data_IF_429496944327
#
_entry.id   IF_429496944327
#
_cell.length_a   1.000
_cell.length_b   1.000
_cell.length_c   1.000
_cell.angle_alpha   90.00
_cell.angle_beta   90.00
_cell.angle_gamma   90.00
#
_symmetry.space_group_name_H-M   'P 1'
#
loop_
_entity.id
_entity.type
_entity.pdbx_description
1 polymer ?
#
# COMPACT_ATOMS: atom_id res chain seq x y z
N UNK A 1 19.62 23.65 69.79
CA UNK A 1 19.44 25.09 70.44
C UNK A 1 19.10 25.98 69.44
N UNK A 2 17.24 25.97 68.98
CA UNK A 2 16.84 27.63 69.50
C UNK A 2 17.40 28.66 68.48
N UNK A 3 16.76 29.61 67.85
CA UNK A 3 15.09 29.60 68.02
C UNK A 3 14.60 30.49 67.07
N UNK A 4 12.96 30.54 66.90
CA UNK A 4 12.35 30.94 66.12
C UNK A 4 12.28 32.63 65.60
N UNK A 5 11.82 33.25 64.44
CA UNK A 5 10.53 34.09 64.20
C UNK A 5 9.85 34.36 63.39
N UNK A 6 8.51 34.47 63.59
CA UNK A 6 6.78 34.50 62.51
C UNK A 6 7.09 35.96 61.98
N UNK A 7 6.17 36.24 61.11
CA UNK A 7 4.91 36.97 60.99
C UNK A 7 4.95 37.67 59.60
N UNK A 8 3.66 37.96 58.88
CA UNK A 8 2.23 37.40 58.93
C UNK A 8 1.41 38.24 58.29
N UNK A 9 0.16 37.44 57.24
CA UNK A 9 -0.03 38.01 56.54
C UNK A 9 -0.53 39.15 56.31
N UNK A 10 -0.96 39.96 54.79
CA UNK A 10 -1.93 41.26 54.89
C UNK A 10 -2.96 40.78 53.25
N UNK A 11 -3.75 40.35 53.31
CA UNK A 11 -4.67 41.10 52.10
C UNK A 11 -5.71 42.32 52.25
N UNK A 12 -5.87 42.47 51.02
CA UNK A 12 -6.61 44.03 50.63
C UNK A 12 -7.59 43.58 49.65
N UNK A 13 -8.62 43.65 50.22
CA UNK A 13 -10.02 43.85 49.54
C UNK A 13 -10.26 45.49 49.23
N UNK A 14 -11.08 45.57 48.15
CA UNK A 14 -11.46 46.78 47.74
C UNK A 14 -13.38 46.79 47.41
N UNK A 15 -14.10 47.86 47.93
CA UNK A 15 -15.18 47.46 47.74
C UNK A 15 -15.88 49.15 47.89
N UNK A 16 -15.92 49.78 46.68
CA UNK A 16 -16.88 51.02 46.13
C UNK A 16 -17.65 50.55 44.78
N UNK A 17 -18.81 51.11 44.63
CA UNK A 17 -19.71 52.00 45.28
C UNK A 17 -20.77 52.39 44.40
N UNK A 18 -21.97 52.25 44.59
CA UNK A 18 -22.55 52.92 43.42
C UNK A 18 -23.47 54.03 43.23
N UNK A 19 -23.50 54.84 42.03
CA UNK A 19 -24.01 55.84 41.53
C UNK A 19 -25.26 55.86 40.48
N UNK A 20 -26.36 56.41 40.75
CA UNK A 20 -27.26 56.08 39.86
C UNK A 20 -27.25 57.67 39.00
N UNK A 21 -27.11 57.48 38.16
CA UNK A 21 -27.76 58.84 36.96
C UNK A 21 -28.64 58.37 35.81
N UNK A 22 -29.79 58.98 35.65
CA UNK A 22 -30.82 58.94 34.78
C UNK A 22 -30.33 60.04 33.87
N UNK A 23 -30.71 60.58 32.60
CA UNK A 23 -31.35 59.87 31.66
C UNK A 23 -30.75 60.42 29.94
N UNK A 24 -31.94 60.28 29.12
CA UNK A 24 -31.83 60.60 28.07
C UNK A 24 -31.02 59.82 26.73
N UNK A 25 -31.72 59.24 26.16
CA UNK A 25 -31.58 58.23 24.60
C UNK A 25 -30.93 59.18 23.53
N UNK A 26 -30.78 58.47 22.40
CA UNK A 26 -30.63 58.33 21.30
C UNK A 26 -31.05 57.29 20.30
N UNK A 27 -31.86 56.56 19.79
CA UNK A 27 -32.23 55.26 19.55
C UNK A 27 -30.94 55.76 17.49
N UNK A 28 -29.97 54.90 17.76
CA UNK A 28 -29.55 53.90 16.65
C UNK A 28 -29.59 52.78 16.50
N UNK A 29 -30.44 52.41 15.53
CA UNK A 29 -30.63 51.02 15.18
C UNK A 29 -29.56 50.07 14.86
N UNK A 30 -29.29 48.84 15.59
CA UNK A 30 -27.81 47.92 15.70
C UNK A 30 -28.41 47.09 14.64
N UNK A 31 -27.54 46.47 13.27
CA UNK A 31 -27.72 45.87 11.94
C UNK A 31 -27.84 44.29 12.20
N UNK A 32 -28.69 43.77 11.89
CA UNK A 32 -29.34 42.39 12.30
C UNK A 32 -28.33 41.16 12.13
N UNK A 33 -28.16 40.87 13.03
CA UNK A 33 -27.39 39.37 13.69
C UNK A 33 -27.09 38.38 11.65
N UNK A 34 -26.30 38.90 11.41
CA UNK A 34 -26.12 37.72 9.63
C UNK A 34 -26.07 36.67 10.87
N UNK A 35 -26.81 35.59 10.12
CA UNK A 35 -27.15 34.11 10.42
C UNK A 35 -25.79 33.58 9.99
N UNK A 36 -25.26 32.88 11.14
CA UNK A 36 -23.92 31.95 10.99
C UNK A 36 -24.65 30.70 10.03
N UNK A 37 -23.99 30.73 8.23
CA UNK A 37 -23.99 29.81 7.39
C UNK A 37 -23.66 28.70 8.00
N UNK A 38 -24.21 27.00 8.41
CA UNK A 38 -24.26 26.24 8.73
C UNK A 38 -23.07 25.69 7.83
N UNK A 39 -21.95 24.86 8.09
CA UNK A 39 -20.90 24.46 7.51
C UNK A 39 -21.57 23.67 6.11
N UNK A 40 -21.21 23.90 5.36
CA UNK A 40 -21.72 23.47 3.74
C UNK A 40 -21.45 21.84 3.89
N UNK A 41 -22.76 21.05 3.69
CA UNK A 41 -22.78 19.57 3.87
C UNK A 41 -22.06 19.18 2.31
N UNK A 42 -20.84 19.45 1.71
CA UNK A 42 -20.24 18.89 0.78
C UNK A 42 -19.04 17.91 1.73
N UNK A 43 -19.48 16.69 1.55
CA UNK A 43 -19.26 15.76 2.20
C UNK A 43 -17.57 15.88 2.32
N UNK A 44 -16.76 15.48 3.13
CA UNK A 44 -15.38 15.08 3.49
C UNK A 44 -14.42 13.59 2.51
N UNK A 45 -14.44 13.76 1.37
CA UNK A 45 -13.85 13.66 0.45
C UNK A 45 -12.38 13.38 1.33
N UNK A 46 -12.64 11.89 2.38
CA UNK A 46 -11.24 11.72 2.66
C UNK A 46 -10.47 12.01 2.55
N UNK A 47 -9.28 12.77 2.97
CA UNK A 47 -8.01 13.09 2.25
C UNK A 47 -6.91 12.02 2.19
N UNK A 48 -6.94 11.44 1.07
CA UNK A 48 -5.86 10.08 0.50
C UNK A 48 -4.74 10.39 0.99
N UNK A 49 -3.89 11.26 0.48
CA UNK A 49 -2.54 11.61 0.86
C UNK A 49 -2.28 12.58 1.70
N UNK A 50 -1.54 12.67 2.59
CA UNK A 50 -1.21 13.60 3.28
C UNK A 50 0.32 13.72 3.13
N UNK A 51 0.74 14.95 3.13
CA UNK A 51 2.25 15.81 3.88
C UNK A 51 3.30 16.48 4.79
N UNK A 52 3.94 15.64 4.84
CA UNK A 52 4.80 16.54 6.39
C UNK A 52 5.81 17.10 6.09
N UNK A 53 6.15 18.32 6.57
CA UNK A 53 7.51 19.45 6.68
C UNK A 53 8.98 17.95 6.90
N UNK A 54 8.14 17.65 8.32
CA UNK A 54 9.70 17.04 9.08
C UNK A 54 9.11 15.34 8.86
N UNK A 55 9.93 14.66 7.79
CA UNK A 55 10.24 13.42 7.78
C UNK A 55 11.20 12.69 7.40
N UNK A 56 11.25 11.35 6.85
CA UNK A 56 12.34 10.42 6.78
C UNK A 56 13.49 11.36 5.61
N UNK A 57 14.33 11.62 5.42
CA UNK A 57 15.45 11.86 4.49
C UNK A 57 15.28 11.03 3.16
N UNK A 58 14.81 9.96 3.60
CA UNK A 58 14.63 8.89 2.34
C UNK A 58 12.77 8.74 2.09
N UNK A 59 12.57 9.14 2.67
CA UNK A 59 11.24 9.21 2.10
C UNK A 59 10.85 10.41 1.29
N UNK A 60 9.34 10.60 0.53
CA UNK A 60 9.14 11.56 -0.90
C UNK A 60 8.37 12.31 0.61
N UNK A 61 8.31 12.61 1.82
CA UNK A 61 7.26 13.59 2.24
C UNK A 61 5.72 13.00 2.19
N UNK A 62 5.53 12.52 1.12
CA UNK A 62 4.01 12.39 0.85
C UNK A 62 4.00 10.61 2.01
N UNK A 63 2.47 10.84 2.48
CA UNK A 63 1.83 9.39 3.79
C UNK A 63 0.54 9.10 2.95
N UNK A 64 0.59 7.85 3.05
CA UNK A 64 -0.60 7.19 2.62
C UNK A 64 -0.95 6.43 3.97
N UNK A 65 -2.43 6.48 4.39
CA UNK A 65 -2.80 5.99 5.09
C UNK A 65 -2.16 5.69 6.82
N UNK A 66 -1.17 6.74 6.72
CA UNK A 66 -0.51 6.78 8.15
C UNK A 66 1.31 6.73 7.42
N UNK A 67 1.34 5.92 6.40
CA UNK A 67 2.82 5.69 6.39
C UNK A 67 3.65 6.36 5.18
N UNK A 68 4.57 6.42 5.81
CA UNK A 68 5.22 7.51 4.58
C UNK A 68 5.79 6.63 3.07
N UNK A 69 6.04 7.30 2.28
CA UNK A 69 6.60 6.93 1.20
C UNK A 69 7.72 6.86 0.55
N UNK A 70 8.14 5.82 0.30
CA UNK A 70 9.82 5.67 0.10
C UNK A 70 10.46 6.64 -0.84
N UNK A 71 11.15 7.01 -1.13
CA UNK A 71 12.25 7.02 -2.43
C UNK A 71 12.52 5.94 -3.65
N UNK A 72 12.37 6.26 -4.54
CA UNK A 72 12.46 4.74 -5.66
C UNK A 72 13.86 4.35 -5.46
N UNK A 73 14.61 3.13 -5.26
CA UNK A 73 15.90 2.19 -5.64
C UNK A 73 15.70 1.97 -7.31
N UNK A 74 15.98 3.03 -7.79
CA UNK A 74 15.53 2.39 -9.21
C UNK A 74 16.84 2.06 -10.21
N UNK A 75 16.89 2.47 -11.41
CA UNK A 75 18.17 1.61 -12.34
C UNK A 75 19.44 2.24 -11.43
N UNK A 76 19.48 3.18 -10.63
CA UNK A 76 21.15 3.90 -9.69
C UNK A 76 21.67 4.30 -11.06
N UNK A 77 22.79 5.54 -10.78
CA UNK A 77 23.94 5.88 -11.53
C UNK A 77 24.40 4.55 -12.16
N UNK A 78 25.02 5.01 -13.25
CA UNK A 78 25.73 3.78 -13.87
C UNK A 78 25.12 2.48 -13.68
N UNK A 79 23.82 1.90 -13.57
CA UNK A 79 23.60 0.84 -13.42
C UNK A 79 23.43 0.32 -12.29
N UNK A 80 24.28 0.60 -10.92
CA UNK A 80 24.59 0.33 -10.01
C UNK A 80 23.11 -0.20 -8.98
N UNK A 81 22.12 -0.03 -9.14
CA UNK A 81 20.75 -0.46 -8.77
C UNK A 81 20.64 -1.81 -9.70
N UNK A 82 20.42 -1.73 -10.38
CA UNK A 82 20.29 -2.99 -11.28
C UNK A 82 21.04 -4.60 -10.50
N UNK A 83 22.44 -3.70 -10.78
CA UNK A 83 23.92 -4.74 -9.94
C UNK A 83 23.46 -5.35 -9.35
N UNK A 84 23.39 -3.92 -8.54
CA UNK A 84 22.79 -5.03 -6.47
C UNK A 84 21.29 -5.80 -6.18
N UNK A 85 20.20 -5.76 -7.76
CA UNK A 85 18.94 -6.61 -7.86
C UNK A 85 19.83 -7.90 -8.14
N UNK A 86 21.12 -8.04 -9.07
CA UNK A 86 21.49 -9.36 -9.66
C UNK A 86 22.65 -9.92 -8.85
N UNK A 87 23.05 -8.81 -7.73
CA UNK A 87 24.39 -9.65 -6.66
C UNK A 87 23.91 -11.56 -6.45
N UNK A 88 24.40 -11.90 -6.62
CA UNK A 88 24.40 -13.64 -6.07
C UNK A 88 24.27 -13.80 -4.83
N UNK A 89 24.69 -12.70 -3.95
CA UNK A 89 24.28 -13.16 -2.34
C UNK A 89 22.13 -12.98 -1.87
N UNK A 90 22.02 -12.03 -3.54
CA UNK A 90 20.42 -12.00 -2.94
C UNK A 90 19.45 -13.64 -2.80
N UNK A 91 20.15 -14.26 -3.53
CA UNK A 91 18.90 -15.85 -3.17
C UNK A 91 19.31 -16.33 -1.86
N UNK A 92 21.25 -16.03 -1.66
CA UNK A 92 21.20 -16.74 -0.08
C UNK A 92 20.52 -15.36 0.97
N UNK A 93 20.04 -14.28 0.73
CA UNK A 93 19.28 -13.42 1.85
C UNK A 93 18.39 -13.40 2.19
N UNK A 94 17.63 -13.23 0.27
CA UNK A 94 16.31 -13.55 0.31
C UNK A 94 15.44 -14.59 -0.11
N UNK A 95 16.09 -15.97 -0.43
CA UNK A 95 15.96 -17.18 -1.29
C UNK A 95 14.06 -16.80 -2.36
N UNK A 96 15.13 -16.28 -3.70
CA UNK A 96 14.26 -15.78 -4.46
C UNK A 96 13.41 -17.17 -5.14
N UNK A 97 14.27 -18.52 -5.36
CA UNK A 97 13.50 -19.69 -5.45
C UNK A 97 12.64 -19.87 -4.23
N UNK A 98 12.84 -20.24 -3.18
CA UNK A 98 11.56 -20.65 -2.14
C UNK A 98 10.65 -19.12 -2.31
N UNK A 99 10.57 -18.51 -2.59
CA UNK A 99 10.05 -17.36 -2.31
C UNK A 99 8.54 -17.42 -3.65
N UNK A 100 9.28 -17.55 -5.31
CA UNK A 100 8.70 -18.02 -6.33
C UNK A 100 7.79 -20.04 -5.95
N UNK A 101 8.60 -20.84 -5.16
CA UNK A 101 8.13 -21.62 -4.88
C UNK A 101 6.44 -21.68 -4.10
N UNK A 102 6.65 -20.63 -3.07
CA UNK A 102 6.06 -20.36 -2.00
C UNK A 102 4.30 -19.95 -2.61
N UNK A 103 4.91 -19.51 -3.73
CA UNK A 103 3.16 -18.77 -4.67
C UNK A 103 2.50 -19.77 -5.25
N UNK A 104 3.07 -20.88 -4.94
CA UNK A 104 2.43 -21.96 -6.04
C UNK A 104 1.99 -22.09 -7.39
N UNK A 105 2.83 -21.17 -8.20
CA UNK A 105 2.14 -21.40 -9.38
C UNK A 105 2.20 -22.45 -10.43
N UNK A 106 1.14 -22.02 -11.42
CA UNK A 106 0.90 -23.72 -12.02
C UNK A 106 1.38 -23.33 -13.48
N UNK A 107 1.94 -24.52 -14.30
CA UNK A 107 2.41 -24.52 -15.88
C UNK A 107 1.49 -23.30 -16.41
N UNK A 108 1.49 -22.56 -17.42
CA UNK A 108 0.45 -22.15 -17.85
C UNK A 108 -0.15 -20.80 -17.59
N UNK A 109 0.51 -20.48 -16.41
CA UNK A 109 -0.64 -19.25 -15.74
C UNK A 109 0.11 -17.79 -16.65
N UNK A 110 -0.54 -16.95 -16.22
CA UNK A 110 -0.28 -15.32 -17.03
C UNK A 110 0.22 -14.49 -15.66
N UNK A 111 1.36 -14.08 -15.01
CA UNK A 111 2.01 -13.94 -13.91
C UNK A 111 2.39 -11.99 -14.54
N UNK A 112 1.95 -11.21 -13.79
CA UNK A 112 2.52 -9.57 -13.70
C UNK A 112 3.70 -9.34 -12.89
N UNK A 113 4.87 -9.42 -13.04
CA UNK A 113 6.09 -8.43 -12.25
C UNK A 113 6.07 -7.30 -11.91
N UNK A 114 5.44 -6.25 -11.13
CA UNK A 114 5.29 -5.68 -10.96
C UNK A 114 6.48 -4.97 -10.08
N UNK A 115 7.34 -3.59 -10.86
CA UNK A 115 8.66 -3.66 -10.30
C UNK A 115 9.81 -4.06 -11.12
N UNK A 116 9.84 -4.80 -11.92
CA UNK A 116 10.32 -6.01 -12.10
C UNK A 116 11.67 -6.06 -12.27
N UNK A 117 12.34 -4.06 -12.06
CA UNK A 117 13.68 -4.02 -11.93
C UNK A 117 14.69 -4.93 -13.27
N UNK A 118 15.75 -5.27 -13.01
CA UNK A 118 16.58 -6.09 -13.98
C UNK A 118 16.34 -7.41 -14.25
N UNK A 119 15.11 -7.54 -13.86
CA UNK A 119 14.33 -9.18 -14.10
C UNK A 119 14.79 -10.24 -13.70
N UNK A 120 15.32 -10.15 -12.33
CA UNK A 120 15.80 -11.18 -11.37
C UNK A 120 14.85 -12.38 -11.54
N UNK A 121 13.72 -11.65 -10.62
CA UNK A 121 12.31 -12.64 -10.05
C UNK A 121 11.63 -12.75 -11.50
N UNK A 122 11.60 -11.87 -12.86
CA UNK A 122 11.20 -12.51 -13.64
C UNK A 122 11.50 -13.68 -14.58
N UNK A 123 12.63 -13.94 -14.39
CA UNK A 123 13.28 -14.64 -15.14
C UNK A 123 13.00 -16.20 -14.34
N UNK A 124 12.50 -16.09 -12.69
CA UNK A 124 12.08 -17.64 -12.02
C UNK A 124 10.60 -17.77 -12.15
N UNK A 125 10.21 -17.04 -12.56
CA UNK A 125 8.34 -16.61 -12.49
C UNK A 125 8.19 -17.12 -13.86
N UNK A 126 9.08 -16.89 -15.09
CA UNK A 126 8.88 -17.30 -16.67
C UNK A 126 9.41 -18.76 -16.22
N UNK A 127 10.33 -18.92 -15.25
CA UNK A 127 10.36 -21.08 -15.13
C UNK A 127 9.21 -21.74 -15.02
N UNK A 128 8.91 -20.75 -13.84
CA UNK A 128 7.47 -21.36 -13.22
C UNK A 128 6.43 -21.70 -13.63
N UNK A 129 6.26 -20.49 -14.50
CA UNK A 129 4.70 -20.85 -15.27
C UNK A 129 5.25 -22.08 -16.60
N UNK A 130 6.12 -22.11 -16.65
CA UNK A 130 6.61 -23.18 -18.28
C UNK A 130 6.03 -21.94 -19.95
N UNK A 131 6.32 -22.90 -20.04
CA UNK A 131 6.44 -21.80 -21.75
C UNK A 131 4.58 -21.86 -22.46
N UNK A 132 3.97 -22.64 -22.17
CA UNK A 132 2.25 -22.13 -21.88
C UNK A 132 2.17 -21.17 -21.73
N UNK A 133 2.60 -20.65 -20.19
CA UNK A 133 2.61 -19.72 -19.29
C UNK A 133 3.25 -18.26 -19.93
N UNK A 134 3.19 -17.05 -18.93
CA UNK A 134 3.73 -15.63 -19.56
C UNK A 134 4.15 -14.83 -18.46
N UNK A 135 5.36 -13.97 -18.46
CA UNK A 135 5.20 -13.23 -17.89
C UNK A 135 5.35 -11.65 -17.97
N UNK A 136 4.49 -11.08 -17.52
CA UNK A 136 4.62 -9.23 -17.75
C UNK A 136 5.73 -8.66 -16.90
N UNK A 137 6.87 -8.63 -17.77
CA UNK A 137 7.62 -7.19 -16.04
C UNK A 137 7.56 -5.93 -16.26
N UNK A 138 7.02 -5.11 -15.69
CA UNK A 138 5.96 -3.99 -15.28
C UNK A 138 7.12 -2.88 -14.99
N UNK A 139 7.88 -2.29 -15.36
CA UNK A 139 8.47 -1.03 -14.66
C UNK A 139 8.21 0.48 -15.25
N UNK A 140 8.52 1.12 -14.52
CA UNK A 140 8.43 2.60 -15.00
C UNK A 140 9.75 3.09 -15.55
N UNK A 141 11.01 2.93 -15.34
CA UNK A 141 12.20 2.99 -16.00
C UNK A 141 12.91 1.86 -16.79
N UNK A 142 12.67 3.08 -18.70
CA UNK A 142 12.68 2.30 -19.69
C UNK A 142 14.42 1.48 -19.47
N UNK A 143 15.46 1.84 -18.62
CA UNK A 143 16.51 1.38 -18.33
C UNK A 143 16.38 -0.02 -17.56
N UNK A 144 15.46 -0.22 -16.74
CA UNK A 144 15.19 -1.44 -16.31
C UNK A 144 14.66 -2.46 -17.19
N UNK A 145 13.71 -2.22 -17.90
CA UNK A 145 13.17 -2.66 -18.99
C UNK A 145 13.91 -3.33 -20.07
N UNK A 146 15.36 -2.52 -20.39
CA UNK A 146 15.72 -2.88 -21.33
C UNK A 146 16.65 -3.83 -20.99
N UNK A 147 17.32 -3.90 -19.51
CA UNK A 147 18.24 -4.49 -18.48
C UNK A 147 17.48 -5.84 -18.77
N UNK A 148 16.61 -6.26 -18.15
CA UNK A 148 15.31 -7.11 -18.05
C UNK A 148 15.48 -7.70 -19.51
N UNK A 149 15.48 -6.91 -20.55
CA UNK A 149 14.79 -8.08 -21.69
C UNK A 149 16.77 -8.81 -22.51
N UNK A 150 17.79 -7.90 -22.32
CA UNK A 150 18.62 -8.23 -22.20
C UNK A 150 19.11 -9.55 -21.43
N UNK A 151 18.29 -9.39 -20.07
CA UNK A 151 19.00 -10.88 -18.85
C UNK A 151 17.83 -11.93 -19.96
N UNK A 152 16.82 -11.61 -20.35
CA UNK A 152 15.98 -12.83 -20.78
C UNK A 152 16.69 -13.38 -21.68
N UNK A 153 16.98 -12.37 -23.09
CA UNK A 153 18.06 -13.18 -23.93
C UNK A 153 19.31 -13.61 -23.78
N UNK A 154 19.80 -13.43 -22.73
CA UNK A 154 20.79 -14.06 -22.27
C UNK A 154 20.78 -15.39 -21.55
N UNK A 155 19.84 -15.95 -20.91
CA UNK A 155 19.16 -16.72 -20.16
C UNK A 155 18.26 -17.92 -20.88
N UNK A 156 17.58 -17.45 -22.37
CA UNK A 156 17.51 -17.41 -23.52
C UNK A 156 15.80 -18.29 -23.03
N UNK A 157 15.20 -17.17 -22.62
CA UNK A 157 14.09 -17.03 -21.82
C UNK A 157 12.53 -16.44 -22.80
N UNK A 158 11.64 -16.98 -22.99
CA UNK A 158 11.45 -16.25 -24.34
C UNK A 158 10.05 -15.96 -23.85
N UNK A 159 9.56 -16.20 -22.83
CA UNK A 159 7.91 -16.20 -22.44
C UNK A 159 7.61 -15.34 -21.51
N UNK A 160 8.55 -14.00 -21.60
CA UNK A 160 8.72 -12.84 -21.13
C UNK A 160 8.18 -11.84 -22.05
N UNK A 161 7.27 -10.23 -21.82
CA UNK A 161 7.20 -9.09 -22.02
C UNK A 161 7.29 -8.07 -21.65
N UNK A 162 7.96 -7.29 -21.97
CA UNK A 162 7.98 -5.13 -21.17
C UNK A 162 7.10 -4.85 -21.19
N UNK A 163 6.88 -4.38 -20.32
CA UNK A 163 5.88 -3.55 -20.23
C UNK A 163 5.80 -2.09 -19.58
N UNK A 164 5.99 -1.32 -20.34
CA UNK A 164 6.06 0.90 -19.70
C UNK A 164 4.69 0.67 -19.14
N UNK A 165 5.17 0.77 -17.31
CA UNK A 165 3.97 0.87 -16.64
C UNK A 165 3.85 2.81 -16.60
N UNK A 166 3.61 3.25 -15.37
CA UNK A 166 3.44 4.32 -15.15
C UNK A 166 3.48 4.43 -13.32
N UNK A 167 3.17 5.63 -12.57
CA UNK A 167 3.38 5.57 -11.32
C UNK A 167 2.09 5.14 -10.59
N UNK A 168 1.07 4.93 -11.89
CA UNK A 168 -0.88 4.83 -11.15
C UNK A 168 -0.91 3.66 -12.20
N UNK A 169 -0.58 3.54 -12.71
CA UNK A 169 -0.85 2.04 -13.73
C UNK A 169 -0.06 0.84 -14.67
N UNK A 170 0.00 -0.29 -14.51
CA UNK A 170 0.45 -1.25 -14.71
C UNK A 170 0.36 -1.79 -15.99
N UNK A 171 -0.60 -0.71 -16.98
CA UNK A 171 -1.09 -0.46 -18.41
C UNK A 171 -0.85 -2.03 -18.69
N UNK A 172 -1.81 -2.74 -18.12
CA UNK A 172 -1.91 -4.51 -18.60
C UNK A 172 -3.84 -4.18 -19.04
N UNK A 173 -4.25 -5.17 -19.46
CA UNK A 173 -5.43 -5.52 -20.30
C UNK A 173 -6.25 -5.93 -19.02
N UNK A 174 -7.43 -5.21 -18.65
CA UNK A 174 -8.34 -5.98 -17.55
C UNK A 174 -8.80 -7.46 -17.43
N UNK A 175 -8.54 -8.26 -16.49
CA UNK A 175 -9.19 -9.69 -16.55
C UNK A 175 -8.06 -10.10 -17.01
N UNK A 176 -6.65 -9.92 -17.31
CA UNK A 176 -5.50 -10.70 -18.31
C UNK A 176 -4.42 -11.75 -17.40
N UNK A 177 -4.73 -11.49 -16.10
CA UNK A 177 -3.50 -12.12 -15.06
C UNK A 177 -4.35 -12.84 -14.20
N UNK A 178 -3.21 -13.94 -13.81
CA UNK A 178 -3.52 -14.95 -12.55
C UNK A 178 -2.64 -14.57 -11.59
N UNK A 179 -2.07 -13.82 -11.35
CA UNK A 179 -0.96 -13.47 -10.53
C UNK A 179 -0.66 -12.06 -10.70
N UNK A 180 -0.40 -10.98 -9.93
CA UNK A 180 0.44 -9.66 -10.13
C UNK A 180 1.18 -9.83 -8.44
N UNK A 181 2.70 -10.05 -8.77
CA UNK A 181 3.58 -9.99 -7.54
C UNK A 181 4.44 -8.91 -7.42
N UNK A 182 4.78 -8.17 -6.88
CA UNK A 182 5.87 -7.06 -6.04
C UNK A 182 6.63 -7.47 -5.49
N UNK A 183 7.79 -7.14 -5.18
CA UNK A 183 8.80 -8.26 -4.74
C UNK A 183 9.72 -6.52 -4.20
N UNK A 184 9.80 -6.16 -3.04
CA UNK A 184 10.49 -4.97 -2.77
C UNK A 184 10.12 -3.66 -2.92
N UNK A 185 9.11 -3.73 -3.55
CA UNK A 185 8.23 -1.98 -4.41
C UNK A 185 6.90 -1.29 -4.11
N UNK A 186 6.12 -1.95 -3.10
CA UNK A 186 5.43 -1.47 -2.69
C UNK A 186 5.23 -0.45 -2.09
N UNK A 187 6.35 -0.50 -0.81
CA UNK A 187 6.93 0.48 -0.18
C UNK A 187 7.50 1.90 -0.93
N UNK A 188 7.47 1.99 -1.98
CA UNK A 188 8.09 2.76 -2.97
C UNK A 188 6.77 3.53 -3.88
N UNK A 189 5.40 3.38 -3.95
CA UNK A 189 4.66 3.72 -4.89
C UNK A 189 4.18 5.38 -4.21
N UNK A 190 4.51 5.70 -5.38
CA UNK A 190 4.04 7.02 -4.96
C UNK A 190 2.44 7.35 -4.91
N UNK A 191 2.02 6.25 -5.88
CA UNK A 191 0.12 6.53 -5.66
C UNK A 191 -0.38 5.30 -5.35
N UNK A 192 -0.25 4.33 -4.35
CA UNK A 192 -0.65 3.20 -4.40
C UNK A 192 -1.73 2.59 -4.24
N UNK A 193 -2.60 3.72 -3.82
CA UNK A 193 -4.26 3.39 -4.25
C UNK A 193 -4.66 3.30 -6.09
N UNK A 194 -4.26 4.25 -6.90
CA UNK A 194 -4.67 4.16 -7.91
C UNK A 194 -4.09 2.97 -8.62
N UNK A 195 -2.55 2.73 -8.47
CA UNK A 195 -2.04 1.45 -9.40
C UNK A 195 -2.65 0.01 -8.56
N UNK A 196 -2.81 0.05 -6.59
CA UNK A 196 -3.66 -1.13 -6.87
C UNK A 196 -4.97 -1.32 -6.99
N UNK A 197 -5.25 -0.27 -7.43
CA UNK A 197 -6.98 -0.23 -7.87
C UNK A 197 -6.64 -0.73 -9.68
N UNK A 198 -5.79 -0.13 -10.11
CA UNK A 198 -5.88 -0.46 -11.94
C UNK A 198 -5.29 -2.19 -11.52
N UNK A 199 -4.24 -2.65 -11.09
CA UNK A 199 -3.63 -4.21 -10.87
C UNK A 199 -4.98 -4.82 -10.28
N UNK A 200 -5.84 -4.14 -9.56
CA UNK A 200 -7.00 -5.13 -9.10
C UNK A 200 -8.00 -5.26 -10.35
N UNK A 201 -7.99 -4.61 -11.21
CA UNK A 201 -9.11 -5.11 -12.42
C UNK A 201 -8.33 -5.19 -13.41
N UNK A 202 -6.89 -5.95 -13.55
CA UNK A 202 -6.54 -6.54 -14.29
C UNK A 202 -6.22 -7.93 -14.09
N UNK A 203 -6.41 -8.36 -12.35
CA UNK A 203 -6.89 -9.71 -12.01
C UNK A 203 -7.86 -10.41 -13.03
N UNK A 204 -7.79 -11.92 -13.24
CA UNK A 204 -8.76 -12.64 -13.46
C UNK A 204 -9.92 -12.68 -11.99
N UNK A 205 -10.76 -13.47 -12.47
CA UNK A 205 -11.87 -14.11 -11.01
C UNK A 205 -11.19 -15.36 -10.34
N UNK A 206 -10.78 -15.18 -8.89
CA UNK A 206 -9.82 -15.92 -8.82
C UNK A 206 -8.41 -15.77 -8.68
N UNK A 207 -7.66 -14.35 -9.35
CA UNK A 207 -6.70 -14.48 -9.47
C UNK A 207 -6.19 -13.44 -8.16
N UNK A 208 -4.68 -13.78 -7.97
CA UNK A 208 -4.08 -12.99 -6.62
C UNK A 208 -3.18 -11.91 -6.90
N UNK A 209 -2.61 -11.54 -6.00
CA UNK A 209 -1.66 -10.37 -5.85
C UNK A 209 -1.05 -10.65 -4.69
N UNK A 210 0.47 -10.49 -4.52
CA UNK A 210 1.67 -11.04 -3.58
C UNK A 210 2.40 -10.02 -3.56
N UNK A 211 2.33 -9.39 -2.45
CA UNK A 211 3.43 -8.44 -1.63
C UNK A 211 4.44 -9.26 -0.79
N UNK A 212 5.72 -9.19 -1.61
CA UNK A 212 6.89 -9.77 -0.64
C UNK A 212 7.45 -8.00 -0.10
N UNK A 213 7.23 -8.27 1.04
CA UNK A 213 8.12 -6.88 1.62
C UNK A 213 8.77 -6.87 2.29
N UNK A 214 9.75 -6.02 3.14
CA UNK A 214 11.07 -6.20 4.19
C UNK A 214 10.27 -6.26 5.27
N UNK A 215 10.15 -7.04 6.81
CA UNK A 215 9.38 -6.86 7.75
C UNK A 215 9.96 -5.35 8.62
N UNK A 216 8.98 -4.71 8.84
CA UNK A 216 9.21 -3.76 9.37
C UNK A 216 9.09 -3.99 11.31
N UNK A 217 8.81 -5.32 11.22
CA UNK A 217 9.01 -6.06 12.61
C UNK A 217 9.87 -6.63 13.00
N UNK A 218 10.88 -6.69 11.95
CA UNK A 218 12.11 -7.62 12.77
C UNK A 218 13.26 -6.59 12.42
N UNK A 219 13.80 -5.60 13.29
CA UNK A 219 15.08 -4.83 13.29
C UNK A 219 16.35 -5.56 12.79
N UNK A 220 16.16 -7.21 12.68
CA UNK A 220 17.66 -6.99 12.49
C UNK A 220 17.80 -7.19 10.46
N UNK A 221 16.29 -7.13 10.06
CA UNK A 221 16.38 -6.46 8.38
C UNK A 221 17.30 -5.61 8.05
N UNK A 222 18.70 -5.89 7.03
CA UNK A 222 19.48 -4.48 7.00
C UNK A 222 18.84 -3.72 5.61
N UNK A 223 17.87 -3.08 6.44
CA UNK A 223 17.64 -2.11 5.10
C UNK A 223 17.34 -0.86 6.04
N UNK A 224 16.65 0.53 5.22
CA UNK A 224 16.08 1.43 5.68
C UNK A 224 14.82 1.19 6.05
N UNK A 225 14.32 1.71 7.35
CA UNK A 225 12.86 1.62 8.04
C UNK A 225 11.72 1.91 7.57
N UNK A 226 12.08 3.14 6.00
CA UNK A 226 10.97 3.54 5.26
C UNK A 226 10.77 2.36 4.32
N UNK A 227 11.70 1.81 4.15
CA UNK A 227 11.92 0.79 2.84
C UNK A 227 11.11 -0.63 3.59
N UNK A 228 10.67 -0.31 4.93
CA UNK A 228 10.09 -1.69 5.43
C UNK A 228 8.55 -1.89 5.45
N UNK A 229 7.54 -2.83 5.62
CA UNK A 229 6.23 -2.90 5.72
C UNK A 229 6.32 -3.59 7.03
N UNK A 230 4.84 -3.11 7.99
CA UNK A 230 4.60 -3.76 9.02
C UNK A 230 3.64 -5.16 7.67
N UNK A 231 3.36 -6.21 8.14
CA UNK A 231 1.80 -7.07 7.84
C UNK A 231 0.73 -6.19 7.95
N UNK A 232 0.67 -5.84 8.90
CA UNK A 232 -0.15 -4.92 8.96
C UNK A 232 -1.05 -3.60 8.30
N UNK A 233 0.38 -2.84 8.02
CA UNK A 233 0.10 -1.99 7.02
C UNK A 233 -0.58 -2.75 5.70
N UNK A 234 0.75 -3.36 5.31
CA UNK A 234 -0.10 -3.79 3.89
C UNK A 234 -1.26 -4.31 3.69
N UNK A 235 -2.19 -5.33 5.18
CA UNK A 235 -3.51 -5.61 4.90
C UNK A 235 -4.30 -4.50 5.32
N UNK A 236 -4.06 -3.72 5.94
CA UNK A 236 -4.36 -1.77 5.99
C UNK A 236 -5.38 -1.67 4.89
N UNK A 237 -3.70 -1.55 3.86
CA UNK A 237 -4.20 -0.76 2.49
C UNK A 237 -4.52 -1.40 1.65
N UNK A 238 -4.51 -3.02 1.95
CA UNK A 238 -5.17 -3.92 0.84
C UNK A 238 -6.59 -3.89 0.91
N UNK A 239 -7.24 -3.87 2.10
CA UNK A 239 -8.54 -4.28 2.55
C UNK A 239 -9.32 -3.00 2.04
N UNK A 240 -8.72 -2.11 1.49
CA UNK A 240 -10.14 -1.09 1.08
C UNK A 240 -11.21 -1.94 -0.24
N UNK A 241 -12.26 -1.24 0.31
CA UNK A 241 -13.69 -2.22 -0.41
C UNK A 241 -13.27 -1.32 -2.13
N UNK A 242 -12.69 -0.76 -2.41
CA UNK A 242 -12.75 -0.16 -3.77
C UNK A 242 -11.80 -1.25 -4.91
N UNK A 243 -10.84 -1.92 -4.30
CA UNK A 243 -9.92 -3.08 -5.23
C UNK A 243 -10.89 -4.62 -4.73
N UNK A 244 -12.06 -4.55 -4.82
CA UNK A 244 -12.56 -5.87 -3.96
C UNK A 244 -11.63 -7.00 -3.75
N UNK A 245 -10.20 -7.10 -3.37
CA UNK A 245 -9.67 -7.77 -2.93
C UNK A 245 -9.57 -8.67 -1.51
N UNK A 246 -9.72 -9.76 -0.98
CA UNK A 246 -10.01 -10.61 0.06
C UNK A 246 -8.42 -11.02 0.14
N UNK A 247 -8.15 -10.85 1.91
CA UNK A 247 -6.94 -11.37 2.50
C UNK A 247 -7.40 -12.95 2.03
N UNK A 248 -5.99 -13.58 1.89
CA UNK A 248 -5.66 -14.79 1.66
C UNK A 248 -4.63 -15.49 2.66
N UNK A 249 -3.59 -15.40 2.82
CA UNK A 249 -2.27 -15.78 3.60
C UNK A 249 -1.31 -14.92 3.96
N UNK A 250 -0.75 -14.86 4.47
CA UNK A 250 0.79 -14.25 5.09
C UNK A 250 1.83 -16.08 5.28
N UNK A 251 2.81 -15.92 4.29
CA UNK A 251 3.57 -16.70 4.40
C UNK A 251 4.52 -16.36 4.98
N UNK A 252 5.21 -16.83 5.55
CA UNK A 252 6.36 -16.78 6.48
C UNK A 252 7.75 -16.90 6.19
N UNK A 253 8.17 -17.95 5.56
CA UNK A 253 9.04 -18.71 5.26
C UNK A 253 10.20 -17.72 4.76
N UNK A 254 10.21 -16.61 4.18
CA UNK A 254 11.83 -16.08 3.67
C UNK A 254 12.41 -15.50 4.83
N UNK A 255 13.52 -15.49 5.00
CA UNK A 255 14.21 -14.75 5.75
C UNK A 255 14.09 -13.15 6.13
N UNK A 256 13.77 -12.53 5.19
CA UNK A 256 13.76 -10.80 5.38
C UNK A 256 12.46 -10.63 4.98
N UNK A 257 11.59 -11.08 4.58
CA UNK A 257 10.03 -10.97 4.23
C UNK A 257 9.05 -11.46 4.60
N UNK A 258 7.93 -10.70 4.45
CA UNK A 258 6.66 -11.23 4.47
C UNK A 258 6.32 -11.86 3.00
N UNK A 259 5.28 -12.46 2.71
CA UNK A 259 4.66 -12.88 1.40
C UNK A 259 3.33 -12.68 1.84
N UNK A 260 2.10 -11.53 1.65
CA UNK A 260 1.35 -11.12 1.65
C UNK A 260 0.13 -11.30 0.50
N UNK A 261 -0.69 -12.05 0.70
CA UNK A 261 -1.27 -12.70 -0.53
C UNK A 261 -2.88 -12.46 0.04
N UNK A 262 -3.70 -11.63 -1.32
CA UNK A 262 -4.72 -11.24 -1.41
C UNK A 262 -5.33 -12.02 -2.76
N UNK A 263 -6.58 -11.96 -2.95
CA UNK A 263 -7.45 -12.77 -3.89
C UNK A 263 -8.35 -11.90 -4.20
N UNK A 264 -9.16 -11.97 -5.63
CA UNK A 264 -10.21 -11.60 -6.52
C UNK A 264 -11.17 -12.53 -6.40
N UNK A 265 -12.23 -12.62 -5.80
CA UNK A 265 -13.11 -13.20 -5.26
C UNK A 265 -13.88 -13.95 -6.84
N UNK A 266 -13.82 -15.40 -6.92
CA UNK A 266 -14.73 -15.46 -8.60
C UNK A 266 -15.95 -15.29 -8.91
N UNK A 267 -16.63 -14.37 -7.93
CA UNK A 267 -17.73 -13.94 -8.25
C UNK A 267 -19.17 -14.66 -8.29
N UNK A 268 -18.94 -15.78 -7.79
CA UNK A 268 -20.05 -16.74 -7.15
C UNK A 268 -20.74 -16.41 -5.69
N UNK A 269 -21.31 -15.60 -5.96
CA UNK A 269 -22.59 -15.69 -4.81
C UNK A 269 -22.74 -17.20 -4.72
N UNK A 270 -22.66 -17.88 -3.45
CA UNK A 270 -23.56 -19.15 -2.88
C UNK A 270 -25.17 -18.80 -3.40
N UNK A 271 -25.67 -19.12 -4.08
CA UNK A 271 -27.00 -19.21 -4.02
C UNK A 271 -27.28 -20.53 -3.02
N UNK A 272 -27.41 -20.13 -1.80
CA UNK A 272 -27.96 -20.69 -0.08
C UNK A 272 -28.89 -21.96 -0.96
N UNK A 273 -29.22 -22.08 -0.93
CA UNK A 273 -30.58 -23.59 -1.59
C UNK A 273 -31.20 -23.18 -0.83
N UNK A 274 -32.62 -22.45 -1.64
CA UNK A 274 -33.87 -22.81 -1.18
C UNK A 274 -33.84 -24.18 -1.33
N UNK A 275 -34.22 -24.78 -0.28
CA UNK A 275 -34.17 -26.62 -0.01
C UNK A 275 -35.72 -26.26 -0.73
N UNK A 276 -36.08 -26.62 -1.76
CA UNK A 276 -37.40 -26.69 -2.35
C UNK A 276 -38.44 -27.21 -1.52
N UNK A 277 -39.17 -27.25 -0.99
CA UNK A 277 -40.67 -28.28 -0.14
C UNK A 277 -41.33 -28.56 -1.32
N UNK A 278 -41.03 -29.19 -2.29
CA UNK A 278 -41.56 -29.81 -3.10
C UNK A 278 -41.84 -31.28 -3.47
N UNK A 279 -40.64 -32.11 -2.54
CA UNK A 279 -40.21 -33.59 -2.30
C UNK A 279 -40.44 -34.19 -1.27
N UNK A 280 -41.34 -34.04 -0.72
CA UNK A 280 -42.08 -35.03 0.62
C UNK A 280 -43.39 -35.28 0.52
N UNK A 281 -44.56 -35.08 -0.77
CA UNK A 281 -45.96 -35.62 -0.46
C UNK A 281 -45.84 -36.41 -2.21
N UNK A 282 -44.90 -37.57 -1.61
CA UNK A 282 -45.62 -38.78 -2.76
C UNK A 282 -45.06 -40.03 -2.25
N UNK A 283 -44.85 -40.07 -0.52
CA UNK A 283 -44.99 -41.32 -0.07
C UNK A 283 -45.69 -40.86 1.47
N UNK A 284 -47.04 -41.18 1.58
CA UNK A 284 -48.43 -41.40 2.49
C UNK A 284 -49.43 -41.66 2.19
#
# INVERSE_FOLDING_TARGET
>A
MSRNRLSSNVVILFVVGWLSVEMIGTACAQPKSAAKKKPNSQSEKAVRYTFRKLHDPNGIGKFYMGREIAHVMGYGFNGSGARWLERVEREREEKLALMVRSLKLKPGQRVADIGCGSGVVTALLARAVGLEGGVMGVDVQPQMLARMQMRMKKFRIPNVTAVRGTQKSPRLKPGSIDLAIMVDVYHEFEFPFEMIREIAKTLKPGGRIAFVEYRMEDPKVPILLVHKMTEKQVKKEISQKEFGLVFKETIGVLPRQHIVIFEKPTGKKKAAGKTSAAEKASRR
#
